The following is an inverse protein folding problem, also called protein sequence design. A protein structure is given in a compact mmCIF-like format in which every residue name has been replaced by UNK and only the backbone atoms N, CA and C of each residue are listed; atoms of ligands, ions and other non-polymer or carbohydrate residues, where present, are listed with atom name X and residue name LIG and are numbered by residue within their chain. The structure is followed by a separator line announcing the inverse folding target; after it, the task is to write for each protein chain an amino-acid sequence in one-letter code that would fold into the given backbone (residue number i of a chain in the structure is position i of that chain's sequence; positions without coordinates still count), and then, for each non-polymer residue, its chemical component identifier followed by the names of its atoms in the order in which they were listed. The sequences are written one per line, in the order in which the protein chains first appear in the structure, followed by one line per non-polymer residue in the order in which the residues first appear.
data_IF_725423824097
#
_entry.id   IF_725423824097
#
_cell.length_a   1.000
_cell.length_b   1.000
_cell.length_c   1.000
_cell.angle_alpha   90.00
_cell.angle_beta   90.00
_cell.angle_gamma   90.00
#
_symmetry.space_group_name_H-M   'P 1'
#
loop_
_entity.id
_entity.type
_entity.pdbx_description
1 polymer ?
#
# COMPACT_ATOMS: atom_id res chain seq x y z
N UNK A 1 -8.26 -21.34 5.99
CA UNK A 1 -7.72 -20.66 6.82
C UNK A 1 -7.91 -19.77 7.69
N UNK A 2 -9.13 -20.09 8.75
CA UNK A 2 -9.75 -19.67 9.82
C UNK A 2 -8.53 -19.75 10.78
N UNK A 3 -8.04 -18.77 10.87
CA UNK A 3 -6.58 -18.10 12.20
C UNK A 3 -7.36 -18.90 13.28
N UNK A 4 -7.00 -19.65 13.77
CA UNK A 4 -7.31 -20.09 15.14
C UNK A 4 -6.67 -19.47 16.21
N UNK A 5 -7.65 -19.04 17.44
CA UNK A 5 -7.95 -17.93 17.93
C UNK A 5 -6.48 -17.34 18.50
N UNK A 6 -5.99 -17.91 18.89
CA UNK A 6 -4.11 -17.96 19.22
C UNK A 6 -3.83 -17.00 18.01
N UNK A 7 -3.53 -17.73 16.90
CA UNK A 7 -3.17 -17.32 15.65
C UNK A 7 -3.24 -15.29 15.34
N UNK A 8 -5.03 -16.10 15.12
CA UNK A 8 -5.74 -14.51 15.28
C UNK A 8 -5.40 -13.21 16.34
N UNK A 9 -5.31 -13.41 17.20
CA UNK A 9 -4.62 -13.04 18.75
C UNK A 9 -3.05 -12.22 18.07
N UNK A 10 -2.27 -12.75 17.55
CA UNK A 10 -0.82 -12.76 17.86
C UNK A 10 -0.65 -11.86 16.64
N UNK A 11 -1.68 -12.01 15.54
CA UNK A 11 -1.52 -11.07 14.28
C UNK A 11 -2.38 -9.90 14.24
N UNK A 12 -3.42 -9.76 15.44
CA UNK A 12 -3.81 -8.36 16.13
C UNK A 12 -2.71 -8.19 16.75
N UNK A 13 -1.87 -8.42 17.22
CA UNK A 13 -0.78 -8.00 18.35
C UNK A 13 0.45 -7.22 17.14
N UNK A 14 0.49 -8.14 16.04
CA UNK A 14 1.65 -7.38 15.40
C UNK A 14 0.59 -6.22 14.69
N UNK A 15 -0.20 -6.48 14.09
CA UNK A 15 -0.90 -5.43 13.29
C UNK A 15 -1.11 -4.21 13.86
N UNK A 16 -1.83 -4.03 15.14
CA UNK A 16 -1.58 -2.72 16.57
C UNK A 16 0.24 -2.44 16.02
N UNK A 17 1.32 -3.22 16.01
CA UNK A 17 2.53 -2.38 16.19
C UNK A 17 2.74 -1.94 14.79
N UNK A 18 2.61 -2.17 14.05
CA UNK A 18 2.32 -1.78 12.36
C UNK A 18 1.31 -0.46 12.22
N UNK A 19 0.53 -0.34 12.90
CA UNK A 19 -0.47 0.82 13.23
C UNK A 19 -0.27 1.65 13.69
N UNK A 20 0.45 1.53 14.77
CA UNK A 20 1.39 2.84 15.46
C UNK A 20 2.33 3.46 14.42
N UNK A 21 2.94 2.31 13.45
CA UNK A 21 3.67 3.28 12.58
C UNK A 21 2.87 3.84 11.95
N UNK A 22 1.61 3.30 10.89
CA UNK A 22 1.41 3.90 10.32
C UNK A 22 -0.14 3.93 10.65
N UNK A 23 -0.78 5.14 10.87
CA UNK A 23 -2.45 4.96 11.65
C UNK A 23 -3.03 5.23 10.85
N UNK A 24 -2.66 5.28 9.62
CA UNK A 24 -3.77 5.37 8.21
C UNK A 24 -4.18 4.06 7.78
N UNK A 25 -3.24 2.80 8.33
CA UNK A 25 -3.38 1.52 7.76
C UNK A 25 -4.93 1.11 8.44
N UNK A 26 -5.28 0.04 7.35
CA UNK A 26 -6.67 -0.40 7.35
C UNK A 26 -6.48 -1.73 7.04
N UNK A 27 -6.74 -2.66 7.63
CA UNK A 27 -6.60 -4.45 7.75
C UNK A 27 -8.18 -4.96 7.56
N UNK A 28 -8.51 -6.32 7.32
CA UNK A 28 -9.48 -7.07 7.31
C UNK A 28 -9.22 -8.16 7.37
N UNK A 29 -9.53 -9.31 7.87
CA UNK A 29 -9.26 -10.83 8.32
C UNK A 29 -9.72 -11.58 7.45
N UNK A 30 -11.25 -10.62 6.60
CA UNK A 30 -11.82 -11.07 5.64
C UNK A 30 -13.49 -11.28 6.30
N UNK A 31 -14.83 -11.65 6.00
CA UNK A 31 -15.53 -11.89 6.32
C UNK A 31 -16.16 -13.40 6.16
N UNK A 32 -17.09 -13.99 6.68
CA UNK A 32 -17.82 -15.43 5.99
C UNK A 32 -18.68 -15.35 4.92
N UNK A 33 -19.37 -14.00 4.53
CA UNK A 33 -20.06 -14.39 2.80
C UNK A 33 -19.00 -13.66 1.79
N UNK A 34 -17.29 -13.34 2.01
CA UNK A 34 -16.31 -13.20 1.11
C UNK A 34 -17.06 -11.42 0.31
N UNK A 35 -17.77 -11.16 1.09
CA UNK A 35 -17.94 -9.59 0.77
C UNK A 35 -16.60 -8.55 0.85
N UNK A 36 -16.41 -8.95 1.96
CA UNK A 36 -14.85 -7.90 1.84
C UNK A 36 -13.57 -9.13 2.47
N UNK A 37 -12.33 -9.25 1.22
CA UNK A 37 -11.43 -10.43 1.25
C UNK A 37 -10.61 -9.34 2.20
N UNK A 38 -9.72 -10.78 2.75
CA UNK A 38 -8.47 -10.34 3.56
C UNK A 38 -7.49 -9.67 3.07
N UNK A 39 -7.45 -8.28 3.82
CA UNK A 39 -6.22 -7.13 3.17
C UNK A 39 -5.73 -6.65 4.58
N UNK A 40 -4.36 -6.01 3.84
CA UNK A 40 -3.50 -4.95 4.36
C UNK A 40 -3.47 -3.63 3.62
N UNK A 41 -4.32 -2.75 3.90
CA UNK A 41 -3.94 -1.42 2.91
C UNK A 41 -3.57 -0.15 3.72
N UNK A 42 -2.77 0.49 3.00
CA UNK A 42 -1.87 1.63 3.12
C UNK A 42 -2.58 2.54 2.62
N UNK A 43 -3.02 4.09 3.05
CA UNK A 43 -3.22 5.32 1.77
C UNK A 43 -1.99 5.28 0.75
N UNK A 44 -2.38 5.05 -0.48
CA UNK A 44 -1.34 5.45 -1.53
C UNK A 44 -0.36 6.72 -1.39
N UNK A 45 -1.46 7.78 -0.85
CA UNK A 45 -0.27 8.87 0.06
C UNK A 45 0.50 9.02 0.71
N UNK A 46 0.69 7.73 1.07
CA UNK A 46 1.82 7.46 1.78
C UNK A 46 2.88 7.03 1.04
N UNK A 47 2.92 6.24 0.44
CA UNK A 47 3.56 5.30 -0.29
C UNK A 47 4.28 5.92 -1.43
N UNK A 48 3.50 7.24 -2.62
CA UNK A 48 3.87 7.69 -3.34
C UNK A 48 5.23 8.81 -2.62
N UNK A 49 6.43 8.56 -4.00
CA UNK A 49 7.34 9.63 -3.65
C UNK A 49 6.76 11.08 -3.99
N UNK A 50 6.29 10.96 -5.69
CA UNK A 50 5.82 12.16 -5.64
C UNK A 50 4.33 12.05 -6.22
N UNK A 51 3.45 13.24 -6.21
CA UNK A 51 2.28 13.12 -6.29
C UNK A 51 1.75 14.25 -7.12
N UNK A 52 1.06 13.75 -8.14
CA UNK A 52 0.68 15.36 -9.36
C UNK A 52 -0.77 14.82 -9.26
N UNK A 53 -2.29 15.96 -9.17
CA UNK A 53 -3.46 15.89 -9.34
C UNK A 53 -3.60 16.67 -10.25
N UNK A 54 -3.86 16.32 -11.57
CA UNK A 54 -4.20 16.71 -12.99
C UNK A 54 -5.81 16.92 -13.04
N UNK A 55 -6.33 18.53 -13.31
CA UNK A 55 -7.59 18.49 -12.96
C UNK A 55 -8.35 18.45 -14.37
N UNK A 56 -9.51 17.82 -14.43
CA UNK A 56 -10.58 17.46 -15.28
C UNK A 56 -10.16 18.17 -16.57
N UNK A 57 -10.06 17.45 -17.52
CA UNK A 57 -9.50 18.10 -19.08
C UNK A 57 -8.15 18.87 -19.43
N UNK A 58 -7.80 19.13 -18.14
CA UNK A 58 -6.12 19.04 -18.15
C UNK A 58 -5.43 17.86 -19.05
N UNK A 59 -4.28 18.32 -19.71
CA UNK A 59 -3.40 17.09 -20.15
C UNK A 59 -2.41 16.52 -18.45
N UNK A 60 -2.29 15.31 -18.35
CA UNK A 60 -1.44 14.87 -17.22
C UNK A 60 0.01 15.04 -17.78
N UNK A 61 0.98 15.22 -17.34
CA UNK A 61 2.50 14.62 -17.44
C UNK A 61 2.47 13.71 -18.22
N UNK A 62 3.77 13.75 -19.00
CA UNK A 62 4.40 12.46 -19.67
C UNK A 62 4.43 11.37 -18.35
N UNK A 63 4.24 10.21 -19.68
CA UNK A 63 4.66 8.98 -18.64
C UNK A 63 6.23 8.85 -18.86
N UNK A 64 7.02 8.04 -18.03
CA UNK A 64 8.60 7.62 -18.25
C UNK A 64 9.50 9.25 -18.00
N UNK A 65 9.23 9.98 -17.31
CA UNK A 65 9.87 11.11 -16.87
C UNK A 65 10.09 11.08 -15.38
N UNK A 66 10.84 11.62 -14.76
CA UNK A 66 11.45 11.19 -13.13
C UNK A 66 10.31 12.72 -12.85
N UNK A 67 9.08 12.79 -11.55
CA UNK A 67 8.71 13.49 -10.97
C UNK A 67 9.63 14.49 -10.17
N UNK A 68 9.76 15.65 -10.19
CA UNK A 68 10.50 16.01 -9.31
C UNK A 68 9.64 16.38 -8.09
N UNK A 69 10.06 15.63 -6.19
CA UNK A 69 9.54 15.49 -5.50
C UNK A 69 9.54 16.76 -4.72
N UNK A 70 8.42 17.03 -4.36
CA UNK A 70 8.15 18.57 -3.77
C UNK A 70 8.29 18.36 -2.16
N UNK A 71 8.42 19.85 -1.18
CA UNK A 71 8.22 19.78 -0.13
C UNK A 71 7.00 19.42 0.57
N UNK A 72 6.01 19.39 0.01
CA UNK A 72 4.72 19.36 -0.09
C UNK A 72 4.42 17.62 -0.24
N UNK A 73 5.31 16.72 -0.75
CA UNK A 73 5.62 15.48 -1.08
C UNK A 73 5.77 14.66 0.23
N UNK A 74 7.03 15.32 0.38
CA UNK A 74 7.87 15.04 1.62
C UNK A 74 6.97 15.63 2.77
N UNK A 75 6.41 16.38 3.04
CA UNK A 75 5.27 16.68 4.06
C UNK A 75 4.22 15.37 4.13
N UNK A 76 3.72 15.41 3.00
CA UNK A 76 2.69 14.35 3.19
C UNK A 76 2.96 13.07 3.38
N UNK A 77 3.93 12.33 2.93
CA UNK A 77 4.66 11.12 3.61
C UNK A 77 5.03 10.93 4.47
N UNK A 78 5.48 12.17 4.92
CA UNK A 78 5.48 12.02 6.64
C UNK A 78 4.42 12.42 7.72
N UNK A 79 3.15 12.02 7.27
CA UNK A 79 1.93 13.14 7.80
C UNK A 79 1.81 13.86 8.44
N UNK A 80 3.01 14.86 7.70
CA UNK A 80 2.14 16.18 8.30
C UNK A 80 1.74 17.43 7.63
N UNK A 81 0.90 16.97 6.62
CA UNK A 81 -0.11 17.66 5.86
C UNK A 81 -1.52 16.50 6.02
N UNK A 82 -2.75 17.02 5.58
CA UNK A 82 -3.90 16.34 5.79
C UNK A 82 -3.79 15.43 4.16
N UNK A 83 -3.93 14.12 4.08
CA UNK A 83 -4.17 13.37 2.74
C UNK A 83 -5.24 14.37 1.84
N UNK A 84 -5.00 14.30 0.61
CA UNK A 84 -5.52 15.00 -0.76
C UNK A 84 -7.40 13.91 -0.43
N UNK A 85 -8.50 15.12 -0.80
CA UNK A 85 -9.79 14.35 -0.62
C UNK A 85 -9.73 13.19 -2.32
N UNK A 86 -10.34 12.13 -1.56
CA UNK A 86 -10.60 11.21 -3.15
C UNK A 86 -11.61 12.35 -3.77
N UNK A 87 -11.07 12.35 -4.96
CA UNK A 87 -11.50 12.57 -6.32
C UNK A 87 -11.49 11.81 -7.58
N UNK A 88 -12.87 11.55 -8.04
CA UNK A 88 -12.66 10.41 -8.73
C UNK A 88 -12.65 11.37 -10.68
N UNK A 89 -12.87 12.38 -10.48
CA UNK A 89 -12.43 13.76 -11.51
C UNK A 89 -10.93 13.61 -12.53
N UNK A 90 -10.51 14.01 -11.19
CA UNK A 90 -8.78 14.15 -11.44
C UNK A 90 -8.16 12.89 -12.29
N UNK A 91 -7.58 13.25 -13.10
CA UNK A 91 -6.23 12.35 -13.09
C UNK A 91 -5.37 12.07 -12.24
N UNK A 92 -4.42 11.17 -11.87
CA UNK A 92 -3.71 11.32 -10.99
C UNK A 92 -2.50 10.77 -11.07
N UNK A 93 -0.98 11.57 -11.17
CA UNK A 93 0.05 10.43 -11.47
C UNK A 93 0.95 11.02 -10.70
N UNK A 94 1.69 9.67 -10.14
CA UNK A 94 2.43 9.53 -9.28
C UNK A 94 4.01 8.37 -9.22
N UNK A 95 4.60 9.23 -8.39
CA UNK A 95 6.03 8.01 -8.64
C UNK A 95 5.95 7.11 -7.61
N UNK A 96 6.46 5.67 -7.75
CA UNK A 96 6.81 5.07 -6.33
C UNK A 96 8.13 3.57 -6.85
N UNK A 97 8.74 4.13 -5.62
CA UNK A 97 9.88 3.24 -5.14
C UNK A 97 9.79 2.59 -4.30
N UNK A 98 10.51 1.26 -4.59
CA UNK A 98 11.06 0.34 -3.35
C UNK A 98 12.19 -0.67 -3.77
N UNK A 99 13.03 -0.47 -2.00
CA UNK A 99 14.01 -1.56 -2.18
C UNK A 99 13.75 -2.88 -2.14
N UNK A 100 12.03 -3.15 -1.82
CA UNK A 100 11.86 -4.80 -0.95
C UNK A 100 11.15 -5.50 -2.75
N UNK A 101 10.63 -4.41 -3.50
CA UNK A 101 9.34 -4.85 -4.11
C UNK A 101 9.77 -5.01 -5.50
N UNK A 102 10.11 -5.92 -6.37
CA UNK A 102 10.26 -5.44 -7.77
C UNK A 102 8.62 -6.07 -8.36
N UNK A 103 8.55 -5.12 -8.76
CA UNK A 103 7.03 -4.89 -9.72
C UNK A 103 6.88 -5.95 -11.25
N UNK A 104 7.74 -6.32 -11.68
CA UNK A 104 8.02 -6.75 -13.10
C UNK A 104 7.96 -8.07 -13.03
N UNK A 105 8.37 -8.76 -11.93
CA UNK A 105 8.40 -10.15 -11.33
C UNK A 105 7.26 -10.34 -9.99
N UNK A 106 6.70 -9.36 -9.76
CA UNK A 106 5.72 -9.65 -8.52
C UNK A 106 6.49 -10.52 -7.22
N UNK A 107 8.17 -9.97 -6.91
CA UNK A 107 8.31 -10.47 -5.48
C UNK A 107 8.95 -9.65 -4.71
N UNK A 108 9.08 -9.59 -3.56
CA UNK A 108 10.00 -9.40 -2.15
C UNK A 108 11.31 -9.87 -2.81
N UNK A 109 11.70 -8.54 -2.67
CA UNK A 109 13.27 -9.10 -2.84
C UNK A 109 14.28 -8.24 -1.85
N UNK A 110 15.26 -8.12 -1.58
CA UNK A 110 16.56 -7.02 -0.66
C UNK A 110 15.99 -7.68 0.78
N UNK A 111 14.53 -8.11 1.38
CA UNK A 111 14.04 -8.06 2.30
C UNK A 111 15.20 -8.66 3.77
N UNK A 112 15.62 -8.43 4.72
CA UNK A 112 16.24 -8.56 6.08
C UNK A 112 16.06 -10.33 6.03
N UNK A 113 16.71 -11.15 6.13
CA UNK A 113 16.65 -12.19 6.37
C UNK A 113 15.72 -13.71 5.54
N UNK A 114 15.38 -12.98 4.61
CA UNK A 114 14.16 -13.38 3.64
C UNK A 114 14.86 -13.20 2.31
N UNK A 115 14.83 -14.87 2.12
CA UNK A 115 15.34 -15.14 0.25
C UNK A 115 14.07 -14.39 -0.27
N UNK A 116 14.19 -14.17 -1.60
CA UNK A 116 13.51 -13.59 -2.40
C UNK A 116 12.17 -13.98 -2.38
N UNK A 117 10.99 -14.07 -1.92
CA UNK A 117 9.74 -14.49 -1.83
C UNK A 117 8.73 -14.31 -3.04
N UNK A 118 8.62 -14.92 -3.82
CA UNK A 118 7.10 -14.70 -4.62
C UNK A 118 6.54 -14.26 -4.28
N UNK A 119 5.07 -13.12 -4.68
CA UNK A 119 4.02 -12.41 -3.98
C UNK A 119 3.00 -13.35 -3.98
N UNK A 120 2.87 -14.08 -5.71
CA UNK A 120 1.87 -14.92 -6.04
C UNK A 120 1.22 -15.82 -4.72
N UNK A 121 2.18 -16.34 -3.82
CA UNK A 121 2.48 -16.88 -3.40
C UNK A 121 0.89 -16.67 -2.00
N UNK A 122 1.14 -15.45 -1.72
CA UNK A 122 0.63 -14.85 -0.45
C UNK A 122 -1.19 -14.79 -0.75
N UNK A 123 -1.31 -14.46 -2.05
CA UNK A 123 -2.66 -14.15 -2.26
C UNK A 123 -3.32 -15.40 -3.57
N UNK A 124 -2.77 -15.83 -4.75
CA UNK A 124 -3.67 -16.29 -5.51
C UNK A 124 -3.42 -18.21 -4.56
N UNK A 125 -3.27 -18.72 -4.09
CA UNK A 125 -3.48 -19.61 -3.26
C UNK A 125 -3.17 -19.91 -1.81
N UNK A 126 -3.82 -18.82 -0.70
CA UNK A 126 -3.86 -18.43 0.41
C UNK A 126 -5.17 -19.73 0.44
N UNK A 127 -5.69 -20.76 0.91
CA UNK A 127 -6.60 -21.21 1.28
C UNK A 127 -7.15 -20.88 2.45
N UNK A 128 -7.98 -19.96 1.97
CA UNK A 128 -8.42 -19.15 3.30
C UNK A 128 -10.02 -20.22 3.05
N UNK A 129 -10.46 -21.23 3.68
CA UNK A 129 -11.45 -21.75 4.17
C UNK A 129 -10.91 -22.01 5.49
#
# INVERSE_FOLDING_TARGET
MELGLLAKGFAQTILAFVRAINPDMKHSFGDDNNTTLPHITVPLFHAAESFIITPAGAAPPPLGINFVTSETDKARRAGKIPLPRFDTTSTISFSFHSMFLDFQTWRLVSFPFIRSLDLHLMWARSAVR
#
